data_IF_800496402382
#
_entry.id   IF_800496402382
#
_cell.length_a   1.000
_cell.length_b   1.000
_cell.length_c   1.000
_cell.angle_alpha   90.00
_cell.angle_beta   90.00
_cell.angle_gamma   90.00
#
_symmetry.space_group_name_H-M   'P 1'
#
loop_
_entity.id
_entity.type
_entity.pdbx_description
1 polymer ?
#
# COMPACT_ATOMS: atom_id res chain seq x y z
N UNK A 1 -4.59 1.94 -11.89
CA UNK A 1 -3.37 1.56 -12.56
C UNK A 1 -2.19 2.15 -11.57
N UNK A 2 -1.52 1.27 -10.36
CA UNK A 2 -0.85 1.92 -9.88
C UNK A 2 0.94 1.55 -10.39
N UNK A 3 1.53 2.61 -10.91
CA UNK A 3 2.69 2.13 -11.71
C UNK A 3 3.55 0.82 -11.20
N UNK A 4 3.90 1.08 -10.19
CA UNK A 4 4.29 0.30 -9.09
C UNK A 4 3.53 -1.49 -9.34
N UNK A 5 2.25 -1.75 -9.31
CA UNK A 5 1.79 -2.93 -9.55
C UNK A 5 2.30 -3.72 -11.42
N UNK A 6 2.10 -2.92 -12.25
CA UNK A 6 2.52 -2.96 -13.51
C UNK A 6 3.69 -3.87 -13.51
N UNK A 7 4.87 -3.23 -12.64
CA UNK A 7 6.09 -4.28 -12.71
C UNK A 7 6.50 -5.42 -11.68
N UNK A 8 5.72 -5.15 -10.63
CA UNK A 8 5.61 -6.29 -10.08
C UNK A 8 5.40 -7.31 -10.10
N UNK A 9 3.96 -6.98 -10.94
CA UNK A 9 3.03 -8.25 -11.75
C UNK A 9 4.06 -8.88 -12.47
N UNK A 10 4.55 -8.83 -13.65
CA UNK A 10 5.22 -9.11 -14.55
C UNK A 10 6.42 -9.73 -14.38
N UNK A 11 7.44 -9.72 -12.63
CA UNK A 11 8.53 -10.06 -12.00
C UNK A 11 9.31 -9.03 -12.31
N UNK A 12 9.52 -7.87 -13.46
CA UNK A 12 10.08 -7.21 -13.78
C UNK A 12 10.63 -5.84 -12.23
N UNK A 13 9.95 -5.98 -11.49
CA UNK A 13 10.53 -4.72 -10.12
C UNK A 13 11.74 -4.98 -9.81
N UNK A 14 12.61 -4.47 -9.61
CA UNK A 14 13.80 -3.77 -8.70
C UNK A 14 13.03 -4.39 -6.90
N UNK A 15 14.14 -4.77 -6.30
CA UNK A 15 13.79 -5.00 -4.94
C UNK A 15 13.15 -3.40 -4.12
N UNK A 16 13.91 -2.59 -4.58
CA UNK A 16 12.86 -1.05 -3.77
C UNK A 16 11.54 -0.83 -4.37
N UNK A 17 11.35 -1.18 -5.99
CA UNK A 17 10.15 -1.37 -6.07
C UNK A 17 8.84 -2.56 -5.50
N UNK A 18 9.43 -3.35 -5.21
CA UNK A 18 8.80 -4.55 -4.46
C UNK A 18 8.49 -4.13 -3.09
N UNK A 19 9.65 -3.35 -2.39
CA UNK A 19 9.61 -2.79 -1.30
C UNK A 19 8.66 -1.56 -0.77
N UNK A 20 8.45 -0.75 -1.86
CA UNK A 20 7.87 0.21 -1.83
C UNK A 20 6.22 0.05 -2.07
N UNK A 21 6.20 -1.04 -3.17
CA UNK A 21 4.65 -1.75 -3.69
C UNK A 21 3.97 -2.29 -1.89
N UNK A 22 5.43 -2.95 -1.34
CA UNK A 22 4.19 -3.60 0.26
C UNK A 22 4.24 -2.61 1.12
N UNK A 23 4.83 -1.73 1.50
CA UNK A 23 4.27 -0.28 2.02
C UNK A 23 3.28 0.78 1.53
N UNK A 24 3.04 0.44 0.27
CA UNK A 24 1.95 0.93 0.07
C UNK A 24 0.87 0.02 0.28
N UNK A 25 0.63 -0.99 0.11
CA UNK A 25 -0.38 -1.91 0.54
C UNK A 25 -0.66 -1.80 2.31
N UNK A 26 0.04 -1.47 2.64
CA UNK A 26 0.43 -1.71 4.35
C UNK A 26 -0.49 -0.20 4.90
N UNK A 27 -0.25 1.09 4.04
CA UNK A 27 -0.71 2.14 4.31
C UNK A 27 -2.01 2.16 3.23
N UNK A 28 -2.57 1.68 2.53
CA UNK A 28 -3.48 1.61 1.72
C UNK A 28 -4.98 0.30 2.77
N UNK A 29 -4.22 -0.10 3.12
CA UNK A 29 -4.85 -1.69 4.11
C UNK A 29 -5.62 -0.84 5.58
N UNK A 30 -4.44 -0.04 6.42
CA UNK A 30 -4.80 0.98 7.19
C UNK A 30 -5.90 1.32 6.84
N UNK A 31 -5.61 2.64 6.04
CA UNK A 31 -6.35 3.69 5.74
C UNK A 31 -8.31 2.77 4.87
N UNK A 32 -8.25 1.79 4.45
CA UNK A 32 -9.30 1.14 4.37
C UNK A 32 -10.17 0.33 5.48
N UNK A 33 -9.44 0.30 6.43
CA UNK A 33 -10.38 -0.08 8.03
C UNK A 33 -9.93 0.80 8.60
N UNK A 34 -10.14 2.06 8.66
CA UNK A 34 -10.28 3.13 9.34
C UNK A 34 -11.81 2.72 9.48
N UNK A 35 -12.42 2.84 10.43
CA UNK A 35 -13.21 2.89 11.43
C UNK A 35 -13.77 4.30 11.19
N UNK A 36 -14.72 4.94 10.05
CA UNK A 36 -15.03 6.53 10.00
C UNK A 36 -15.76 6.96 11.26
N UNK A 37 -16.82 5.85 11.88
CA UNK A 37 -17.38 7.12 12.73
C UNK A 37 -16.57 7.24 14.20
N UNK A 38 -15.64 6.29 14.37
CA UNK A 38 -14.01 5.85 15.99
C UNK A 38 -13.31 5.62 15.27
N UNK A 39 -12.28 6.71 14.69
CA UNK A 39 -11.34 6.70 14.31
C UNK A 39 -10.26 7.04 15.53
N UNK A 40 -9.23 5.63 15.41
CA UNK A 40 -8.10 5.76 16.40
C UNK A 40 -6.94 6.86 15.94
N UNK A 41 -7.28 7.66 15.13
CA UNK A 41 -6.02 8.68 14.91
C UNK A 41 -6.21 10.02 15.54
N UNK A 42 -7.09 9.96 16.38
CA UNK A 42 -7.16 11.63 17.32
C UNK A 42 -6.37 11.45 18.67
N UNK A 43 -5.53 11.53 18.78
CA UNK A 43 -4.84 11.85 19.79
C UNK A 43 -4.45 13.36 19.83
#
# INVERSE_FOLDING_TARGET
MAPLQDAVYPGIATDDEKAQFDEWKKYRLVVNRVDTLNPDWLE
#
